data_IF_778624047920
#
_entry.id   IF_778624047920
#
_cell.length_a   1.000
_cell.length_b   1.000
_cell.length_c   1.000
_cell.angle_alpha   90.00
_cell.angle_beta   90.00
_cell.angle_gamma   90.00
#
_symmetry.space_group_name_H-M   'P 1'
#
loop_
_entity.id
_entity.type
_entity.pdbx_description
1 polymer ?
#
# COMPACT_ATOMS: atom_id res chain seq x y z
N UNK A 1 41.17 67.29 -0.39
CA UNK A 1 39.87 67.26 0.08
C UNK A 1 39.93 65.96 -1.06
N UNK A 2 40.11 64.49 -0.48
CA UNK A 2 40.08 63.49 -1.24
C UNK A 2 38.75 62.59 -0.61
N UNK A 3 37.73 62.24 -1.49
CA UNK A 3 36.13 61.72 -1.04
C UNK A 3 36.42 60.47 -1.32
N UNK A 4 36.15 59.59 -0.42
CA UNK A 4 36.48 58.47 -0.42
C UNK A 4 34.95 57.60 -0.64
N UNK A 5 34.88 57.19 -1.90
CA UNK A 5 33.35 56.40 -2.16
C UNK A 5 33.58 55.34 -2.02
N UNK A 6 32.25 54.86 -0.87
CA UNK A 6 31.92 53.70 -0.30
C UNK A 6 30.93 52.91 -1.55
N UNK A 7 31.63 51.83 -1.62
CA UNK A 7 31.17 51.24 -2.65
C UNK A 7 29.75 49.73 -1.99
N UNK A 8 28.61 50.19 -1.87
CA UNK A 8 27.85 49.38 -1.45
C UNK A 8 27.56 48.03 -2.38
N UNK A 9 27.80 46.98 -2.13
CA UNK A 9 27.97 45.15 -2.64
C UNK A 9 26.73 45.19 -2.34
N UNK A 10 25.60 45.29 -2.59
CA UNK A 10 23.90 44.14 -2.83
C UNK A 10 24.23 42.81 -2.56
N UNK A 11 24.26 42.11 -1.46
CA UNK A 11 24.18 40.71 -1.38
C UNK A 11 23.04 40.15 -1.73
N UNK A 12 22.81 39.99 -2.81
CA UNK A 12 21.53 39.43 -3.42
C UNK A 12 21.65 37.94 -2.91
N UNK A 13 20.60 37.11 -1.55
CA UNK A 13 20.30 36.27 -1.43
C UNK A 13 19.11 35.88 -2.31
N UNK A 14 19.64 34.93 -2.38
CA UNK A 14 18.67 34.44 -3.22
C UNK A 14 18.09 32.61 -2.68
N UNK A 15 16.94 32.84 -2.29
CA UNK A 15 16.11 32.25 -1.33
C UNK A 15 15.51 31.03 -2.36
N UNK A 16 16.38 29.26 -2.55
CA UNK A 16 16.31 28.68 -2.69
C UNK A 16 15.15 28.32 -2.03
N UNK A 17 14.10 28.17 -2.42
CA UNK A 17 12.80 27.92 -2.02
C UNK A 17 12.75 26.11 -1.90
N UNK A 18 12.85 25.56 -0.58
CA UNK A 18 12.66 24.71 -0.21
C UNK A 18 11.40 23.87 -0.72
N UNK A 19 11.26 23.57 -2.03
CA UNK A 19 9.61 23.01 -1.93
C UNK A 19 9.38 21.90 -1.08
N UNK A 20 8.76 22.35 -0.08
CA UNK A 20 7.80 21.41 0.78
C UNK A 20 7.67 20.27 0.06
N UNK A 21 7.75 18.91 0.00
CA UNK A 21 6.92 18.14 -1.41
C UNK A 21 5.21 18.75 -0.45
N UNK A 22 4.34 18.73 -1.55
CA UNK A 22 2.91 18.93 -1.56
C UNK A 22 2.43 17.52 -0.71
N UNK A 23 1.49 17.40 0.02
CA UNK A 23 1.42 16.78 1.00
C UNK A 23 1.48 15.15 0.62
N UNK A 24 1.87 14.89 1.79
CA UNK A 24 2.47 13.02 1.88
C UNK A 24 1.07 12.19 1.28
N UNK A 25 1.00 11.73 -0.03
CA UNK A 25 0.21 10.95 -0.31
C UNK A 25 -0.65 9.77 0.29
N UNK A 26 -1.71 9.52 0.62
CA UNK A 26 -2.63 8.53 1.82
C UNK A 26 -2.80 7.93 1.20
N UNK A 27 -2.46 6.77 1.25
CA UNK A 27 -2.53 5.02 2.05
C UNK A 27 -4.06 5.04 1.99
N UNK A 28 -4.56 4.48 0.91
CA UNK A 28 -6.09 4.62 0.99
C UNK A 28 -6.69 3.08 0.54
N UNK A 29 -6.04 2.27 0.01
CA UNK A 29 -7.40 0.94 -0.10
C UNK A 29 -6.31 -0.24 -0.28
N UNK A 30 -6.61 -1.68 -0.27
CA UNK A 30 -6.23 -2.71 -1.36
C UNK A 30 -7.44 -3.23 -2.10
N UNK A 31 -6.58 -3.69 -3.16
CA UNK A 31 -7.76 -3.94 -3.89
C UNK A 31 -7.79 -5.31 -4.63
N UNK A 32 -8.75 -6.02 -3.99
CA UNK A 32 -8.51 -7.66 -4.15
C UNK A 32 -9.45 -8.46 -5.39
N UNK A 33 -9.42 -10.06 -6.29
CA UNK A 33 -10.00 -10.24 -7.00
C UNK A 33 -10.94 -11.14 -6.38
N UNK A 34 -12.14 -11.61 -6.39
CA UNK A 34 -12.70 -12.74 -5.77
C UNK A 34 -14.21 -12.95 -7.00
N UNK A 35 -14.20 -14.22 -6.82
CA UNK A 35 -15.92 -14.49 -7.78
C UNK A 35 -16.80 -13.78 -6.83
N UNK A 36 -17.05 -13.49 -5.70
CA UNK A 36 -18.11 -13.30 -4.62
C UNK A 36 -17.83 -12.48 -4.01
N UNK A 37 -17.69 -11.12 -4.10
CA UNK A 37 -17.10 -9.65 -3.55
C UNK A 37 -17.57 -9.99 -1.97
N UNK A 38 -18.97 -10.28 -1.64
CA UNK A 38 -19.58 -9.96 -0.43
C UNK A 38 -18.92 -11.12 0.33
N UNK A 39 -19.18 -12.84 0.01
CA UNK A 39 -18.54 -13.69 0.64
C UNK A 39 -16.93 -13.05 0.93
N UNK A 40 -16.15 -12.10 -0.06
CA UNK A 40 -14.80 -12.17 0.54
C UNK A 40 -14.86 -11.21 1.29
N UNK A 41 -15.68 -9.92 1.40
CA UNK A 41 -15.40 -9.07 2.73
C UNK A 41 -16.16 -9.70 3.91
N UNK A 42 -16.88 -10.10 4.00
CA UNK A 42 -17.46 -11.15 4.97
C UNK A 42 -16.38 -11.94 6.09
N UNK A 43 -15.47 -12.80 4.84
CA UNK A 43 -14.23 -13.55 5.26
C UNK A 43 -13.29 -12.94 5.81
N UNK A 44 -13.12 -11.53 5.21
CA UNK A 44 -11.99 -10.54 6.22
C UNK A 44 -12.70 -10.33 7.36
N UNK A 45 -13.64 -9.45 7.59
CA UNK A 45 -14.75 -9.24 8.51
C UNK A 45 -14.86 -10.61 9.83
N UNK A 46 -14.63 -11.55 9.09
CA UNK A 46 -14.73 -12.96 10.39
C UNK A 46 -13.60 -12.89 10.76
N UNK A 47 -12.16 -12.89 9.80
CA UNK A 47 -11.38 -13.59 10.38
C UNK A 47 -9.90 -12.18 10.42
N UNK A 48 -10.21 -11.12 9.94
CA UNK A 48 -9.37 -9.58 9.80
C UNK A 48 -9.54 -8.81 10.38
N UNK A 49 -10.39 -8.64 11.57
CA UNK A 49 -11.05 -7.47 12.57
C UNK A 49 -11.17 -6.63 11.10
N UNK A 50 -11.68 -6.89 10.35
CA UNK A 50 -12.31 -5.73 9.48
C UNK A 50 -13.94 -5.27 9.41
N UNK A 51 -14.35 -4.14 9.80
CA UNK A 51 -15.45 -3.45 10.07
C UNK A 51 -16.62 -3.49 8.77
N UNK A 52 -17.65 -3.88 8.76
CA UNK A 52 -18.02 -3.16 7.98
C UNK A 52 -18.44 -1.37 7.87
N UNK A 53 -18.23 -1.05 6.22
CA UNK A 53 -18.93 0.31 6.42
C UNK A 53 -19.73 1.02 5.72
N UNK A 54 -20.69 0.23 5.32
CA UNK A 54 -21.58 0.25 4.59
C UNK A 54 -21.56 0.27 2.75
N UNK A 55 -20.27 -0.12 2.18
CA UNK A 55 -19.90 -0.40 1.18
C UNK A 55 -20.00 -2.27 0.65
N UNK A 56 -20.98 -2.59 -0.18
CA UNK A 56 -20.85 -3.95 -0.61
C UNK A 56 -19.86 -4.33 -1.40
N UNK A 57 -18.85 -5.49 -0.61
CA UNK A 57 -18.15 -6.12 -1.46
C UNK A 57 -16.62 -5.61 -0.45
N UNK A 58 -16.37 -4.85 0.42
CA UNK A 58 -16.04 -3.77 0.93
C UNK A 58 -15.80 -4.14 2.33
N UNK A 59 -14.76 -4.11 3.47
CA UNK A 59 -14.66 -3.63 4.85
C UNK A 59 -12.95 -2.64 4.72
N UNK A 60 -13.26 -2.49 5.94
CA UNK A 60 -12.42 -1.76 6.51
C UNK A 60 -11.38 -1.60 7.94
N UNK A 61 -9.98 -1.69 7.79
CA UNK A 61 -9.56 -1.93 8.66
C UNK A 61 -9.08 -1.02 9.40
N UNK A 62 -8.79 0.04 10.36
CA UNK A 62 -8.06 1.27 10.91
C UNK A 62 -8.60 2.98 9.50
N UNK A 63 -7.82 2.47 9.00
CA UNK A 63 -8.47 3.88 8.07
C UNK A 63 -8.35 3.18 6.40
N UNK A 64 -7.78 2.29 6.25
CA UNK A 64 -7.64 1.27 4.89
C UNK A 64 -8.53 0.08 4.50
N UNK A 65 -9.14 0.93 3.42
CA UNK A 65 -9.97 0.12 2.70
C UNK A 65 -9.73 -1.25 2.20
N UNK A 66 -10.42 -2.22 2.48
CA UNK A 66 -10.14 -3.58 1.69
C UNK A 66 -11.60 -3.78 0.58
N UNK A 67 -11.16 -3.77 -0.36
CA UNK A 67 -12.44 -3.73 -1.39
C UNK A 67 -11.99 -5.04 -2.27
N UNK A 68 -12.94 -5.90 -2.97
CA UNK A 68 -13.12 -6.44 -3.42
C UNK A 68 -13.94 -6.21 -5.20
N UNK A 69 -13.50 -6.70 -5.84
CA UNK A 69 -14.25 -6.51 -7.20
C UNK A 69 -15.39 -7.31 -7.53
N UNK A 70 -16.60 -6.34 -7.67
CA UNK A 70 -17.96 -6.97 -7.98
C UNK A 70 -18.23 -7.58 -9.44
N UNK A 71 -17.28 -7.79 -9.72
CA UNK A 71 -17.81 -8.41 -11.66
C UNK A 71 -17.69 -9.84 -11.93
N UNK A 72 -17.59 -10.86 -10.46
CA UNK A 72 -18.01 -11.86 -10.68
C UNK A 72 -16.55 -13.01 -10.91
N UNK A 73 -15.47 -12.01 -11.28
CA UNK A 73 -14.78 -12.74 -12.06
C UNK A 73 -13.65 -13.82 -11.51
N UNK A 74 -13.30 -15.10 -11.82
CA UNK A 74 -11.92 -15.76 -10.72
C UNK A 74 -10.36 -14.96 -10.89
N UNK A 75 -9.95 -14.43 -9.64
CA UNK A 75 -8.34 -14.31 -9.93
C UNK A 75 -7.61 -15.15 -11.05
N UNK A 76 -6.92 -14.48 -11.52
CA UNK A 76 -5.78 -15.42 -12.50
C UNK A 76 -4.83 -16.06 -12.06
N UNK A 77 -4.23 -15.85 -10.51
CA UNK A 77 -3.44 -16.75 -9.80
C UNK A 77 -3.42 -16.10 -8.73
N UNK A 78 -2.25 -16.55 -7.55
CA UNK A 78 -2.44 -15.90 -6.20
C UNK A 78 -1.81 -14.82 -6.30
N UNK A 79 -1.45 -13.94 -5.04
CA UNK A 79 -0.93 -12.76 -5.15
C UNK A 79 1.05 -13.51 -4.93
N UNK A 80 1.33 -14.33 -4.51
CA UNK A 80 2.42 -15.15 -4.31
C UNK A 80 3.01 -14.87 -5.94
N UNK A 81 4.61 -14.97 -6.17
CA UNK A 81 5.28 -14.47 -7.61
C UNK A 81 4.59 -13.41 -8.44
N UNK A 82 4.40 -12.32 -7.55
CA UNK A 82 4.00 -10.97 -8.05
C UNK A 82 4.80 -9.74 -7.49
N UNK A 83 4.97 -8.50 -7.83
CA UNK A 83 5.67 -7.70 -6.88
C UNK A 83 5.09 -7.90 -6.04
N UNK A 84 3.37 -8.00 -5.58
CA UNK A 84 2.72 -7.74 -4.18
C UNK A 84 2.64 -9.53 -3.59
N UNK A 85 3.60 -9.75 -2.64
CA UNK A 85 3.87 -10.99 -2.07
C UNK A 85 2.77 -10.96 -1.11
N UNK A 86 2.65 -9.86 0.42
CA UNK A 86 1.51 -9.92 0.93
C UNK A 86 1.09 -8.95 1.66
N UNK A 87 0.18 -9.05 2.28
CA UNK A 87 -0.22 -7.88 3.38
C UNK A 87 -0.50 -8.45 4.58
N UNK A 88 0.24 -7.80 5.90
CA UNK A 88 0.21 -8.24 6.63
C UNK A 88 -0.65 -7.41 8.01
N UNK A 89 -1.19 -7.92 8.77
CA UNK A 89 -2.22 -7.73 9.90
C UNK A 89 -1.23 -8.48 11.56
N UNK A 90 -1.59 -7.00 12.51
CA UNK A 90 -0.92 -6.95 13.71
C UNK A 90 -2.33 -7.32 14.60
N UNK A 91 -2.52 -8.35 15.38
CA UNK A 91 -3.36 -8.62 16.72
C UNK A 91 -2.49 -8.80 18.20
N UNK A 92 -3.54 -8.53 18.71
CA UNK A 92 -2.76 -8.55 20.07
C UNK A 92 -2.77 -9.89 20.86
N UNK A 93 -2.96 -11.03 20.06
CA UNK A 93 -3.11 -12.25 21.19
C UNK A 93 -2.88 -13.36 19.70
N UNK A 94 -1.67 -13.66 19.19
CA UNK A 94 -1.65 -14.36 18.11
C UNK A 94 -2.10 -15.77 17.99
N UNK A 95 -1.61 -16.26 19.02
CA UNK A 95 -1.69 -17.56 19.20
C UNK A 95 -3.52 -17.97 19.58
N UNK A 96 -4.06 -16.96 20.10
CA UNK A 96 -5.63 -17.10 20.19
C UNK A 96 -6.41 -17.21 19.16
N UNK A 97 -5.82 -16.15 18.25
CA UNK A 97 -6.38 -16.08 16.46
C UNK A 97 -5.81 -16.56 15.97
N UNK A 98 -5.26 -17.59 16.39
CA UNK A 98 -4.44 -18.98 15.13
C UNK A 98 -5.37 -20.06 15.77
N UNK A 99 -5.93 -20.40 16.85
CA UNK A 99 -6.46 -21.20 17.35
C UNK A 99 -8.09 -21.40 16.76
N UNK A 100 -8.70 -20.52 16.68
CA UNK A 100 -9.78 -19.33 16.17
C UNK A 100 -10.16 -20.09 14.73
N UNK A 101 -8.88 -20.08 13.66
CA UNK A 101 -8.34 -19.99 12.40
C UNK A 101 -8.38 -21.27 11.63
N UNK A 102 -7.81 -21.95 12.98
CA UNK A 102 -7.57 -23.32 12.43
C UNK A 102 -8.92 -23.94 12.83
N UNK A 103 -9.58 -23.88 13.79
CA UNK A 103 -10.90 -24.27 14.03
C UNK A 103 -11.78 -23.89 13.30
N UNK A 104 -11.91 -22.41 12.31
CA UNK A 104 -12.37 -22.19 11.35
C UNK A 104 -12.44 -22.78 9.88
N UNK A 105 -11.34 -23.39 9.88
CA UNK A 105 -10.35 -23.89 8.89
C UNK A 105 -9.60 -23.36 7.62
N UNK A 106 -9.55 -21.99 8.16
CA UNK A 106 -8.57 -21.21 7.28
C UNK A 106 -7.22 -21.61 7.08
N UNK A 107 -7.19 -21.40 5.78
CA UNK A 107 -5.29 -22.12 5.19
C UNK A 107 -4.25 -21.52 5.99
N UNK A 108 -3.77 -22.15 7.02
CA UNK A 108 -2.71 -21.92 7.40
C UNK A 108 -1.16 -22.16 6.80
N UNK A 109 -0.24 -21.18 6.10
CA UNK A 109 0.66 -21.87 5.32
C UNK A 109 1.99 -22.01 6.22
N UNK A 110 1.89 -21.35 7.48
CA UNK A 110 2.71 -21.42 7.92
C UNK A 110 2.84 -21.60 9.90
N UNK A 111 3.21 -22.05 10.82
CA UNK A 111 3.18 -21.83 12.23
C UNK A 111 3.37 -20.77 13.07
N UNK A 112 2.95 -20.51 14.01
CA UNK A 112 3.71 -19.22 14.78
C UNK A 112 5.04 -19.56 15.22
N UNK A 113 5.86 -18.60 14.72
CA UNK A 113 7.40 -18.40 14.84
C UNK A 113 7.91 -17.05 15.51
N UNK A 114 8.51 -16.66 16.13
CA UNK A 114 9.05 -16.11 17.03
C UNK A 114 10.06 -15.43 16.34
N UNK A 115 10.61 -14.35 15.68
CA UNK A 115 11.70 -13.75 15.12
C UNK A 115 12.30 -12.69 15.93
N UNK A 116 13.32 -13.01 16.21
CA UNK A 116 14.37 -12.70 17.45
C UNK A 116 14.34 -10.56 17.00
N UNK A 117 14.10 -10.00 17.69
CA UNK A 117 14.07 -8.67 17.80
C UNK A 117 12.99 -7.92 16.68
N UNK A 118 11.94 -8.76 16.23
CA UNK A 118 10.88 -8.25 15.55
C UNK A 118 9.53 -8.60 16.39
N UNK A 119 8.98 -9.83 15.88
CA UNK A 119 7.57 -10.04 16.55
C UNK A 119 7.49 -11.73 16.42
N UNK A 120 6.12 -12.60 16.74
CA UNK A 120 6.04 -13.14 16.74
C UNK A 120 5.13 -13.32 15.17
N UNK A 121 5.37 -14.20 14.29
CA UNK A 121 4.38 -14.00 13.36
C UNK A 121 4.19 -15.51 12.90
N UNK A 122 3.14 -15.74 11.65
CA UNK A 122 2.52 -16.75 11.44
C UNK A 122 2.08 -15.98 9.77
N UNK A 123 1.78 -17.39 8.91
CA UNK A 123 1.30 -16.89 7.47
C UNK A 123 0.15 -17.71 7.19
N UNK A 124 -1.10 -17.05 6.79
CA UNK A 124 -2.42 -17.70 6.56
C UNK A 124 -2.71 -17.16 5.25
N UNK A 125 -3.74 -17.91 4.12
CA UNK A 125 -4.24 -17.51 3.01
C UNK A 125 -5.63 -17.98 2.91
N UNK A 126 -6.14 -16.63 2.15
CA UNK A 126 -7.34 -16.48 2.25
C UNK A 126 -7.97 -17.60 0.90
N UNK A 127 -8.91 -17.90 0.77
CA UNK A 127 -9.94 -18.64 -0.08
C UNK A 127 -9.30 -17.88 -1.55
N UNK A 128 -9.12 -16.86 -1.72
CA UNK A 128 -8.94 -16.77 -3.24
C UNK A 128 -7.17 -16.28 -3.88
N UNK A 129 -6.59 -16.86 -2.71
CA UNK A 129 -4.95 -16.98 -2.87
C UNK A 129 -4.22 -15.78 -2.32
N UNK A 130 -4.91 -14.91 -1.33
CA UNK A 130 -3.87 -13.78 -1.23
C UNK A 130 -3.16 -14.09 -0.21
N UNK A 131 -2.36 -14.51 -0.10
CA UNK A 131 -1.07 -14.77 1.07
C UNK A 131 -1.04 -13.89 2.25
N UNK A 132 -1.35 -13.86 3.62
CA UNK A 132 -1.90 -12.34 4.42
C UNK A 132 -0.38 -12.90 5.60
N UNK A 133 0.35 -12.24 6.10
CA UNK A 133 1.43 -12.29 7.08
C UNK A 133 0.94 -11.76 8.12
N UNK A 134 0.05 -12.25 9.80
CA UNK A 134 -0.33 -12.11 10.62
C UNK A 134 0.87 -12.05 12.02
N UNK A 135 0.84 -11.06 12.65
CA UNK A 135 1.85 -10.33 13.62
C UNK A 135 1.11 -10.42 14.99
N UNK A 136 2.46 -10.74 16.04
CA UNK A 136 1.65 -10.36 17.16
C UNK A 136 2.84 -9.00 17.41
N UNK A 137 2.33 -7.74 17.00
CA UNK A 137 2.79 -5.96 17.63
C UNK A 137 1.98 -5.06 18.15
N UNK A 138 2.27 -4.86 19.08
CA UNK A 138 1.48 -4.15 20.16
C UNK A 138 1.72 -2.92 19.70
N UNK A 139 3.09 -2.26 19.26
CA UNK A 139 3.10 -0.89 18.49
C UNK A 139 2.14 -0.66 17.09
N UNK A 140 1.82 -1.16 16.46
CA UNK A 140 1.54 -0.98 15.24
C UNK A 140 0.46 -2.12 15.11
N UNK A 141 -0.73 -2.09 16.18
CA UNK A 141 -1.93 -2.88 15.93
C UNK A 141 -2.78 -2.76 14.52
N UNK A 142 -3.91 -3.60 14.08
CA UNK A 142 -4.57 -3.62 13.04
C UNK A 142 -3.83 -4.00 11.25
N UNK A 143 -3.81 -2.65 10.63
CA UNK A 143 -3.52 -2.98 9.14
C UNK A 143 -1.90 -2.93 9.18
N UNK A 144 -1.06 -3.50 9.56
CA UNK A 144 0.20 -3.42 9.90
C UNK A 144 1.71 -3.23 8.81
N UNK A 145 1.13 -3.54 7.36
CA UNK A 145 2.11 -3.54 6.35
C UNK A 145 1.55 -4.41 4.86
N UNK A 146 2.79 -3.67 3.91
CA UNK A 146 2.13 -4.11 2.86
C UNK A 146 3.88 -4.43 2.22
N UNK A 147 4.22 -6.18 2.48
CA UNK A 147 5.15 -6.32 1.73
C UNK A 147 5.13 -6.95 0.31
N UNK A 148 6.09 -5.92 -0.25
CA UNK A 148 6.79 -6.15 -1.92
C UNK A 148 8.31 -7.13 -2.18
N UNK A 149 8.22 -7.95 -3.48
CA UNK A 149 9.43 -8.10 -3.77
C UNK A 149 9.70 -7.11 -5.57
N UNK A 150 11.26 -7.24 -4.91
CA UNK A 150 12.10 -6.53 -6.15
C UNK A 150 13.12 -7.02 -6.50
N UNK A 151 13.60 -7.04 -7.74
CA UNK A 151 14.81 -7.47 -7.64
C UNK A 151 16.44 -6.07 -7.23
N UNK A 152 15.55 -4.77 -7.09
CA UNK A 152 16.36 -3.76 -6.31
C UNK A 152 15.46 -3.34 -5.47
N UNK A 153 15.35 -3.74 -3.88
CA UNK A 153 14.53 -3.06 -3.42
C UNK A 153 14.55 -1.73 -3.08
N UNK A 154 15.95 -1.00 -2.77
CA UNK A 154 16.57 0.06 -2.52
C UNK A 154 16.32 1.47 -4.04
N UNK A 155 15.83 0.37 -5.33
CA UNK A 155 15.48 1.27 -5.98
C UNK A 155 13.70 1.50 -5.93
N UNK A 156 13.19 0.54 -5.78
CA UNK A 156 11.98 0.50 -5.75
C UNK A 156 11.50 1.35 -4.42
N UNK A 157 11.78 1.13 -3.28
CA UNK A 157 11.82 1.97 -2.05
C UNK A 157 11.78 3.55 -2.39
N UNK A 158 12.80 4.23 -3.35
CA UNK A 158 12.96 5.00 -3.47
C UNK A 158 11.97 5.64 -4.66
N UNK A 159 11.58 4.95 -5.57
CA UNK A 159 10.46 4.92 -6.25
C UNK A 159 9.35 4.96 -5.91
N UNK A 160 9.05 4.42 -4.85
CA UNK A 160 7.81 4.58 -3.98
C UNK A 160 7.44 6.14 -3.10
N UNK A 161 9.13 6.18 -2.10
CA UNK A 161 9.10 7.51 -1.73
C UNK A 161 8.66 8.68 -2.49
N UNK A 162 9.52 8.82 -4.09
CA UNK A 162 9.69 9.43 -4.64
C UNK A 162 7.86 10.04 -5.26
N UNK A 163 7.12 9.26 -5.38
CA UNK A 163 5.62 9.34 -5.75
C UNK A 163 5.08 9.64 -4.57
N UNK A 164 4.88 9.46 -3.68
CA UNK A 164 3.57 8.70 -2.73
C UNK A 164 4.43 9.13 -1.20
N UNK A 165 5.30 9.49 -0.80
CA UNK A 165 6.13 10.25 0.30
C UNK A 165 6.14 8.84 1.30
N UNK A 166 6.08 9.30 2.52
CA UNK A 166 6.17 8.05 3.14
C UNK A 166 7.69 8.75 3.87
N UNK A 167 8.00 7.78 5.32
CA UNK A 167 9.51 8.00 5.68
C UNK A 167 10.37 6.96 5.61
N UNK A 168 11.53 7.29 5.46
CA UNK A 168 12.35 6.20 5.35
C UNK A 168 12.84 6.06 6.73
N UNK A 169 12.84 4.37 7.12
CA UNK A 169 12.96 4.03 8.57
C UNK A 169 12.98 2.56 7.81
N UNK A 170 13.30 1.87 9.79
CA UNK A 170 13.70 0.79 9.86
C UNK A 170 12.46 -0.03 10.92
N UNK A 171 11.96 -0.89 10.74
CA UNK A 171 10.83 -1.48 11.43
C UNK A 171 11.29 -2.10 12.16
N UNK A 172 11.22 -2.01 13.61
CA UNK A 172 11.94 -2.82 14.70
C UNK A 172 13.32 -2.40 14.72
N UNK A 173 14.15 -1.51 14.08
CA UNK A 173 15.77 -1.53 13.76
C UNK A 173 15.81 -2.38 12.55
N UNK A 174 15.29 -3.13 11.63
CA UNK A 174 15.62 -4.34 11.24
C UNK A 174 15.13 -4.81 9.65
N UNK A 175 14.00 -4.14 9.38
CA UNK A 175 13.06 -4.34 8.32
C UNK A 175 12.98 -2.98 7.22
N UNK A 176 14.02 -2.92 6.74
CA UNK A 176 14.10 -1.15 5.65
C UNK A 176 12.59 -1.38 4.55
N UNK A 177 12.01 0.41 5.15
CA UNK A 177 10.77 0.36 4.01
C UNK A 177 10.53 1.44 4.51
N UNK A 178 9.27 2.44 3.90
CA UNK A 178 8.56 3.27 4.29
C UNK A 178 7.71 3.46 5.23
N UNK A 179 7.76 4.55 6.32
CA UNK A 179 6.38 4.24 7.07
C UNK A 179 5.38 5.55 6.70
N UNK A 180 4.45 5.19 6.58
CA UNK A 180 3.23 6.22 6.64
C UNK A 180 2.72 6.91 7.71
N UNK A 181 1.93 7.20 7.48
CA UNK A 181 0.61 7.57 8.85
C UNK A 181 0.46 7.23 9.33
N UNK A 182 -0.42 6.77 10.74
CA UNK A 182 -1.26 5.77 11.23
C UNK A 182 -0.46 4.30 11.46
N UNK A 183 1.29 4.67 11.20
CA UNK A 183 1.78 3.19 11.51
C UNK A 183 1.71 1.95 10.52
N UNK A 184 1.24 2.34 9.36
CA UNK A 184 1.56 1.58 8.11
C UNK A 184 2.71 1.50 7.39
N UNK A 185 3.18 0.13 7.41
CA UNK A 185 4.60 0.11 6.36
C UNK A 185 4.85 -0.17 5.50
N UNK A 186 5.00 0.14 3.78
CA UNK A 186 5.80 -0.67 2.81
C UNK A 186 7.14 -0.66 3.13
N UNK A 187 7.10 -2.31 3.30
CA UNK A 187 8.29 -3.05 3.15
C UNK A 187 8.82 -3.49 1.70
N UNK A 188 10.07 -3.96 1.19
CA UNK A 188 10.27 -4.44 -0.17
C UNK A 188 11.62 -5.07 0.36
N UNK A 189 11.23 -6.50 -0.19
CA UNK A 189 12.03 -8.08 -0.17
C UNK A 189 12.79 -8.20 -1.26
N UNK A 190 14.29 -8.43 -1.00
CA UNK A 190 14.58 -9.06 -2.08
C UNK A 190 14.16 -10.44 -3.09
N UNK A 191 13.53 -10.22 -4.07
CA UNK A 191 13.26 -11.24 -5.50
C UNK A 191 14.17 -12.40 -5.42
N UNK A 192 14.21 -13.68 -4.76
CA UNK A 192 15.14 -15.07 -5.19
C UNK A 192 14.86 -15.57 -6.42
N UNK A 193 13.89 -15.86 -6.91
CA UNK A 193 13.52 -16.65 -7.98
C UNK A 193 12.49 -15.99 -8.84
N UNK A 194 13.13 -16.33 -10.28
CA UNK A 194 11.72 -16.41 -11.23
C UNK A 194 11.65 -14.39 -11.62
N UNK A 195 10.81 -14.49 -12.53
CA UNK A 195 10.31 -12.81 -12.90
C UNK A 195 9.25 -12.92 -12.32
N UNK A 196 8.61 -11.54 -11.69
CA UNK A 196 7.16 -11.00 -11.05
C UNK A 196 6.58 -10.72 -12.19
N UNK A 197 4.91 -11.92 -11.65
CA UNK A 197 4.12 -11.26 -12.02
C UNK A 197 3.41 -10.17 -12.26
N UNK A 198 2.40 -9.24 -13.58
CA UNK A 198 1.69 -8.09 -13.00
C UNK A 198 1.04 -9.10 -12.18
N UNK A 199 0.67 -7.61 -11.09
CA UNK A 199 -0.69 -7.85 -10.22
C UNK A 199 -2.14 -7.62 -10.24
N UNK A 200 -1.97 -6.81 -11.68
CA UNK A 200 -3.47 -6.51 -12.10
C UNK A 200 -4.25 -8.40 -13.10
N UNK A 201 -5.65 -8.54 -12.28
CA UNK A 201 -6.04 -9.90 -12.56
C UNK A 201 -5.45 -10.56 -11.25
N UNK A 202 -4.92 -10.83 -10.55
CA UNK A 202 -4.32 -12.14 -9.46
C UNK A 202 -5.69 -11.70 -8.28
N UNK A 203 -5.11 -12.45 -7.26
CA UNK A 203 -6.32 -11.97 -6.51
C UNK A 203 -5.81 -10.68 -5.15
N UNK A 204 -4.29 -10.27 -5.75
CA UNK A 204 -4.31 -8.93 -5.20
C UNK A 204 -4.29 -8.11 -6.06
N UNK A 205 -5.05 -7.44 -6.30
CA UNK A 205 -5.34 -6.79 -7.91
C UNK A 205 -3.98 -5.30 -7.56
N UNK A 206 -4.11 -4.78 -7.35
CA UNK A 206 -3.99 -3.38 -6.81
C UNK A 206 -3.80 -2.75 -5.45
N UNK A 207 -2.78 -1.76 -5.35
CA UNK A 207 -2.76 -0.46 -4.19
C UNK A 207 -3.26 0.58 -4.72
N UNK A 208 -3.87 1.41 -3.18
CA UNK A 208 -4.99 2.86 -3.66
C UNK A 208 -3.71 3.95 -3.23
N UNK A 209 -3.79 4.86 -3.29
CA UNK A 209 -3.30 6.22 -3.17
C UNK A 209 -4.09 7.20 -3.23
N UNK A 210 -4.15 7.97 -2.40
CA UNK A 210 -5.38 9.12 -2.12
C UNK A 210 -4.65 10.58 -2.83
N UNK A 211 -5.08 11.20 -3.75
CA UNK A 211 -4.67 12.59 -3.71
C UNK A 211 -5.15 13.64 -3.83
N UNK A 212 -4.57 14.74 -3.30
CA UNK A 212 -5.81 16.01 -3.24
C UNK A 212 -6.00 17.19 -4.90
N UNK A 213 -5.15 16.68 -5.58
CA UNK A 213 -5.45 17.29 -6.96
C UNK A 213 -4.74 15.61 -8.58
N UNK A 214 -5.32 15.39 -9.16
CA UNK A 214 -5.51 14.12 -10.32
C UNK A 214 -4.54 15.20 -10.96
N UNK A 215 -4.81 16.71 -11.27
CA UNK A 215 -4.21 17.03 -12.83
C UNK A 215 -2.89 17.32 -12.04
N UNK A 216 -2.65 17.86 -11.10
CA UNK A 216 -0.76 18.23 -10.52
C UNK A 216 -0.12 16.63 -10.47
N UNK A 217 -0.99 15.95 -9.96
CA UNK A 217 -0.02 14.37 -9.73
C UNK A 217 0.19 14.26 -11.02
N UNK A 218 -0.63 14.12 -11.99
CA UNK A 218 -0.55 13.49 -13.38
C UNK A 218 0.83 14.68 -14.24
N UNK A 219 0.66 15.74 -13.83
CA UNK A 219 1.64 16.38 -14.55
C UNK A 219 3.39 15.87 -13.81
N UNK A 220 3.43 15.95 -12.41
CA UNK A 220 4.05 15.34 -11.67
C UNK A 220 5.11 14.11 -12.44
N UNK A 221 3.97 12.94 -12.46
CA UNK A 221 4.21 11.70 -13.36
C UNK A 221 4.87 11.72 -14.67
N UNK A 222 4.12 12.86 -15.24
CA UNK A 222 4.72 13.17 -16.69
C UNK A 222 6.27 13.66 -16.41
N UNK A 223 6.51 14.71 -15.74
CA UNK A 223 8.00 15.50 -15.84
C UNK A 223 8.87 14.16 -15.08
N UNK A 224 8.68 13.44 -14.30
CA UNK A 224 9.33 12.43 -14.05
C UNK A 224 9.87 11.35 -14.84
N UNK A 225 8.72 11.58 -16.62
CA UNK A 225 8.88 10.22 -17.29
C UNK A 225 7.84 9.25 -17.36
N UNK A 226 7.16 9.33 -16.17
CA UNK A 226 6.05 7.57 -15.74
C UNK A 226 4.96 7.58 -16.79
N UNK A 227 4.77 6.72 -17.26
CA UNK A 227 3.26 6.82 -18.24
C UNK A 227 2.49 5.93 -17.27
N UNK A 228 0.54 6.95 -17.47
CA UNK A 228 -0.08 6.07 -17.11
C UNK A 228 -0.67 4.86 -17.67
N UNK A 229 -1.23 3.90 -16.70
CA UNK A 229 -1.38 2.61 -16.95
C UNK A 229 -2.80 2.72 -18.33
N UNK A 230 -3.65 3.14 -17.09
CA UNK A 230 -5.23 4.10 -17.38
C UNK A 230 -5.63 5.27 -16.74
N UNK A 231 -6.19 5.89 -17.42
CA UNK A 231 -7.25 7.48 -16.53
C UNK A 231 -6.44 8.63 -17.30
N UNK A 232 -6.31 9.63 -16.52
CA UNK A 232 -7.36 10.00 -15.95
C UNK A 232 -9.14 10.10 -15.71
N UNK A 233 -10.13 9.40 -15.54
CA UNK A 233 -11.45 9.38 -15.72
C UNK A 233 -12.15 9.19 -14.59
N UNK A 234 -13.12 9.89 -14.74
CA UNK A 234 -14.59 10.29 -13.62
C UNK A 234 -14.81 9.12 -13.20
N UNK A 235 -15.72 8.54 -11.89
CA UNK A 235 -16.19 7.44 -11.88
C UNK A 235 -17.13 7.93 -10.47
N UNK A 236 -18.36 7.21 -10.38
CA UNK A 236 -18.80 7.18 -9.39
C UNK A 236 -19.17 5.91 -8.51
N UNK A 237 -18.21 5.97 -7.11
CA UNK A 237 -18.17 4.26 -6.55
C UNK A 237 -19.61 4.09 -6.10
N UNK A 238 -19.24 2.77 -5.61
CA UNK A 238 -20.85 2.27 -4.91
C UNK A 238 -21.64 2.65 -3.82
N UNK A 239 -20.91 3.82 -3.32
CA UNK A 239 -21.70 4.50 -2.06
C UNK A 239 -22.07 5.68 -2.48
N UNK A 240 -22.10 5.87 -3.95
CA UNK A 240 -22.44 7.38 -4.27
C UNK A 240 -21.69 8.36 -4.73
N UNK A 241 -20.30 8.27 -4.27
CA UNK A 241 -18.93 9.45 -3.90
C UNK A 241 -18.64 9.42 -5.32
N UNK A 242 -17.98 10.88 -5.83
CA UNK A 242 -17.68 10.95 -6.99
C UNK A 242 -16.59 10.81 -7.13
N UNK A 243 -15.39 10.60 -8.00
CA UNK A 243 -13.91 10.36 -7.61
C UNK A 243 -13.30 10.49 -9.46
N UNK A 244 -11.94 11.07 -9.04
CA UNK A 244 -11.31 11.11 -10.25
C UNK A 244 -10.31 9.59 -10.17
N UNK A 245 -9.76 8.88 -11.57
CA UNK A 245 -9.42 7.54 -10.65
C UNK A 245 -8.39 7.50 -12.46
N UNK A 246 -7.14 7.09 -11.60
CA UNK A 246 -6.23 6.69 -12.56
C UNK A 246 -4.93 5.40 -12.21
N UNK A 247 -4.16 4.98 -13.26
CA UNK A 247 -3.87 3.93 -12.39
C UNK A 247 -2.01 4.03 -13.62
N UNK A 248 -1.09 3.50 -12.41
CA UNK A 248 0.31 3.47 -12.88
C UNK A 248 0.71 2.12 -12.80
N UNK A 249 1.86 1.48 -13.23
CA UNK A 249 2.68 0.61 -12.73
C UNK A 249 4.20 0.76 -12.03
N UNK A 250 4.26 0.03 -11.17
CA UNK A 250 5.54 -0.04 -10.66
C UNK A 250 6.42 -0.21 -11.57
N UNK A 251 7.84 -0.13 -10.84
CA UNK A 251 8.86 -1.28 -11.95
C UNK A 251 8.59 -2.86 -11.23
N UNK A 252 8.49 -3.31 -10.42
CA UNK A 252 7.99 -4.69 -10.24
C UNK A 252 6.51 -5.77 -10.85
N UNK A 253 5.79 -4.21 -11.23
CA UNK A 253 4.97 -5.03 -11.88
C UNK A 253 3.70 -4.81 -11.32
N UNK A 254 3.63 -4.02 -9.99
CA UNK A 254 2.37 -3.79 -9.22
C UNK A 254 1.67 -2.34 -9.71
N UNK A 255 0.20 -2.96 -10.05
CA UNK A 255 -0.65 -1.84 -10.38
C UNK A 255 -0.83 -1.05 -8.96
N UNK A 256 -1.12 0.41 -9.33
CA UNK A 256 -1.44 1.28 -8.46
C UNK A 256 -2.52 2.34 -9.16
N UNK A 257 -3.59 2.11 -7.85
CA UNK A 257 -4.63 2.94 -8.28
C UNK A 257 -4.14 4.65 -7.30
N UNK A 258 -4.68 5.55 -8.51
CA UNK A 258 -4.12 7.13 -7.96
C UNK A 258 -5.75 7.59 -7.75
N UNK A 259 -6.30 7.73 -6.50
CA UNK A 259 -7.83 8.24 -6.41
C UNK A 259 -7.87 9.76 -5.67
N UNK A 260 -8.15 10.79 -6.47
CA UNK A 260 -8.71 11.59 -6.24
C UNK A 260 -10.49 11.96 -5.82
N UNK A 261 -11.04 12.37 -4.77
CA UNK A 261 -12.26 12.13 -4.27
C UNK A 261 -12.75 13.70 -4.39
N UNK A 262 -13.48 14.03 -5.48
CA UNK A 262 -14.54 15.37 -5.89
C UNK A 262 -14.93 15.54 -4.76
N UNK A 263 -15.18 16.53 -4.04
CA UNK A 263 -15.91 17.40 -3.00
C UNK A 263 -17.21 18.42 -3.48
#
# INVERSE_FOLDING_TARGET
MTGKAFLFALLTISLVGLSVPANAEVYHHVHHRSPDAVAAAQWYMDHMDCEDYGREGACMVDNVQILFYTDGVEPTGPSVGTGMDHIGFSFPDLEAKMAGWRAAGVNVLEDIREVEGLFKLSFVEDPWGTKIEVVEDHQWPGFHHIHLRSNDPAKTLAWYENLFGGVPDKMKGRLTGLRYNDGLWLLVGQQRDGELAPTAGRSFDHLGWGVDDMDAFVAMLQSKGIELDDGPRAVTNAVGQDLIIAFVISPEGVRIEIVETVN
#
